data_IF_653414603096
#
_entry.id   IF_653414603096
#
_cell.length_a   1.000
_cell.length_b   1.000
_cell.length_c   1.000
_cell.angle_alpha   90.00
_cell.angle_beta   90.00
_cell.angle_gamma   90.00
#
_symmetry.space_group_name_H-M   'P 1'
#
loop_
_entity.id
_entity.type
_entity.pdbx_description
1 polymer ?
#
# COMPACT_ATOMS: atom_id res chain seq x y z
N UNK A 1 29.34 9.82 -10.50
CA UNK A 1 30.12 9.00 -11.40
C UNK A 1 29.58 9.42 -12.67
N UNK A 2 30.25 9.97 -13.90
CA UNK A 2 29.92 9.92 -15.57
C UNK A 2 30.28 8.63 -15.97
N UNK A 3 29.23 7.85 -16.08
CA UNK A 3 29.37 6.50 -16.79
C UNK A 3 29.90 7.14 -17.98
N UNK A 4 31.09 6.67 -18.54
CA UNK A 4 31.74 6.65 -20.08
C UNK A 4 30.92 5.23 -20.56
N UNK A 5 30.36 5.49 -21.09
CA UNK A 5 29.61 4.24 -22.17
C UNK A 5 30.11 5.06 -23.17
N UNK A 6 30.55 4.45 -24.45
CA UNK A 6 31.07 4.46 -25.38
C UNK A 6 30.41 4.56 -27.03
N UNK A 7 29.13 3.76 -26.46
CA UNK A 7 28.31 3.34 -27.28
C UNK A 7 26.83 3.14 -26.34
N UNK A 8 25.73 3.56 -26.60
CA UNK A 8 24.87 3.59 -26.34
C UNK A 8 23.95 2.69 -27.71
N UNK A 9 23.39 1.72 -27.89
CA UNK A 9 22.52 1.48 -28.95
C UNK A 9 21.11 1.74 -28.84
N UNK A 10 21.10 2.54 -30.23
CA UNK A 10 19.66 3.33 -29.78
C UNK A 10 18.59 2.62 -31.52
N UNK A 11 17.90 2.13 -31.49
CA UNK A 11 16.91 1.61 -32.15
C UNK A 11 15.81 2.90 -32.89
N UNK A 12 16.32 3.20 -34.20
CA UNK A 12 15.09 3.92 -34.86
C UNK A 12 13.73 3.64 -35.48
N UNK A 13 13.43 4.33 -34.40
CA UNK A 13 11.55 3.90 -35.03
C UNK A 13 11.33 3.90 -36.75
N UNK A 14 12.17 4.79 -37.36
CA UNK A 14 12.14 4.63 -39.25
C UNK A 14 12.02 3.84 -39.49
N UNK A 15 13.12 2.90 -38.99
CA UNK A 15 13.94 1.68 -39.44
C UNK A 15 12.91 0.27 -38.98
N UNK A 16 11.81 0.22 -38.29
CA UNK A 16 10.76 -0.61 -37.68
C UNK A 16 9.65 -0.43 -38.77
N UNK A 17 9.58 -1.98 -39.16
CA UNK A 17 7.66 -2.32 -39.97
C UNK A 17 6.79 -2.22 -38.72
N UNK A 18 5.85 -1.59 -38.98
CA UNK A 18 4.70 -1.57 -38.23
C UNK A 18 3.79 -2.71 -37.21
N UNK A 19 4.75 -3.63 -37.59
CA UNK A 19 4.69 -5.36 -37.02
C UNK A 19 5.62 -5.62 -35.80
N UNK A 20 6.92 -4.63 -35.96
CA UNK A 20 8.26 -4.71 -35.29
C UNK A 20 7.88 -3.70 -33.90
N UNK A 21 7.22 -2.69 -34.26
CA UNK A 21 6.98 -1.71 -33.74
C UNK A 21 5.83 -2.03 -32.34
N UNK A 22 5.02 -2.29 -32.66
CA UNK A 22 4.28 -3.58 -32.15
C UNK A 22 4.55 -4.43 -31.07
N UNK A 23 5.58 -5.32 -31.53
CA UNK A 23 6.00 -5.95 -30.24
C UNK A 23 6.87 -5.02 -29.60
N UNK A 24 8.06 -4.43 -30.02
CA UNK A 24 8.67 -3.18 -29.14
C UNK A 24 7.57 -2.79 -28.05
N UNK A 25 6.52 -2.46 -28.39
CA UNK A 25 5.84 -1.61 -27.16
C UNK A 25 4.95 -2.45 -26.53
N UNK A 26 4.94 -3.60 -26.71
CA UNK A 26 4.06 -4.81 -25.62
C UNK A 26 5.09 -5.25 -25.12
N UNK A 27 6.25 -5.56 -25.57
CA UNK A 27 7.74 -6.32 -24.72
C UNK A 27 7.77 -5.12 -23.45
N UNK A 28 8.49 -3.73 -24.14
CA UNK A 28 8.00 -2.53 -23.12
C UNK A 28 7.17 -2.22 -21.68
N UNK A 29 6.06 -3.23 -21.98
CA UNK A 29 4.67 -2.48 -21.03
C UNK A 29 4.93 -3.93 -20.52
N UNK A 30 4.93 -4.80 -21.22
CA UNK A 30 4.37 -6.27 -20.25
C UNK A 30 5.25 -6.52 -18.68
N UNK A 31 5.53 -5.40 -18.98
CA UNK A 31 6.03 -5.74 -17.05
C UNK A 31 6.50 -4.83 -16.16
N UNK A 32 5.25 -3.73 -16.84
CA UNK A 32 4.79 -2.59 -16.34
C UNK A 32 3.21 -2.50 -16.66
N UNK A 33 2.45 -3.05 -16.18
CA UNK A 33 0.98 -2.90 -16.42
C UNK A 33 -0.46 -4.25 -16.67
N UNK A 34 -0.89 -3.90 -16.12
CA UNK A 34 -2.25 -4.75 -16.16
C UNK A 34 -2.82 -4.40 -17.43
N UNK A 35 -2.90 -5.44 -18.29
CA UNK A 35 -3.40 -5.74 -19.91
C UNK A 35 -5.16 -5.85 -19.76
N UNK A 36 -6.14 -5.37 -19.98
CA UNK A 36 -7.04 -5.84 -20.35
C UNK A 36 -7.22 -7.24 -21.40
N UNK A 37 -7.31 -8.14 -21.36
CA UNK A 37 -7.25 -8.56 -22.69
C UNK A 37 -8.57 -8.26 -23.58
N UNK A 38 -9.98 -8.32 -23.28
CA UNK A 38 -11.25 -7.50 -23.90
C UNK A 38 -11.11 -6.57 -24.04
N UNK A 39 -9.70 -5.27 -23.60
CA UNK A 39 -9.75 -4.14 -24.47
C UNK A 39 -8.60 -4.21 -25.51
N UNK A 40 -7.75 -5.44 -25.37
CA UNK A 40 -6.74 -5.51 -26.37
C UNK A 40 -7.15 -5.93 -27.67
N UNK A 41 -8.41 -6.71 -27.29
CA UNK A 41 -8.79 -7.58 -28.93
C UNK A 41 -9.97 -7.02 -29.27
N UNK A 42 -10.27 -5.70 -28.86
CA UNK A 42 -11.30 -4.73 -29.83
C UNK A 42 -11.06 -3.82 -30.18
N UNK A 43 -9.17 -3.63 -29.65
CA UNK A 43 -8.89 -2.61 -30.69
C UNK A 43 -8.18 -2.80 -31.78
N UNK A 44 -8.86 -2.31 -32.91
CA UNK A 44 -8.70 -2.94 -34.14
C UNK A 44 -6.95 -2.82 -34.82
N UNK A 45 -6.01 -1.84 -34.19
CA UNK A 45 -4.53 -2.11 -33.98
C UNK A 45 -4.20 -3.37 -33.46
N UNK A 46 -4.33 -3.60 -32.13
CA UNK A 46 -4.00 -5.23 -31.80
C UNK A 46 -4.46 -6.57 -32.27
N UNK A 47 -5.58 -6.51 -33.12
CA UNK A 47 -6.13 -7.40 -33.56
C UNK A 47 -5.53 -8.62 -34.63
N UNK A 48 -4.27 -8.13 -34.67
CA UNK A 48 -3.47 -9.12 -35.66
C UNK A 48 -2.19 -9.66 -35.22
N UNK A 49 -2.14 -9.54 -33.69
CA UNK A 49 -0.97 -9.77 -33.03
C UNK A 49 -1.25 -10.95 -32.09
N UNK A 50 -0.07 -12.04 -32.40
CA UNK A 50 0.18 -13.31 -31.41
C UNK A 50 0.65 -12.82 -30.40
N UNK A 51 0.09 -12.70 -29.53
CA UNK A 51 -0.03 -12.77 -27.68
C UNK A 51 1.17 -13.50 -27.14
N UNK A 52 0.34 -14.55 -27.52
CA UNK A 52 1.43 -15.98 -27.20
C UNK A 52 2.49 -15.95 -27.16
N UNK A 53 3.19 -15.24 -28.82
CA UNK A 53 4.43 -15.56 -29.51
C UNK A 53 5.47 -14.62 -28.19
N UNK A 54 4.80 -13.19 -27.73
CA UNK A 54 5.21 -12.55 -26.91
C UNK A 54 5.26 -12.46 -25.56
N UNK A 55 4.84 -13.89 -24.83
CA UNK A 55 4.46 -14.10 -23.58
C UNK A 55 3.34 -13.62 -23.02
N UNK A 56 2.53 -13.26 -23.51
CA UNK A 56 1.27 -13.17 -22.77
C UNK A 56 0.00 -14.13 -23.06
N UNK A 57 0.63 -15.14 -21.92
CA UNK A 57 -1.14 -16.39 -21.80
C UNK A 57 -2.49 -15.72 -21.16
N UNK A 58 -3.49 -15.66 -22.29
CA UNK A 58 -4.63 -15.31 -21.79
C UNK A 58 -5.04 -16.76 -21.58
N UNK A 59 -6.22 -16.51 -21.05
CA UNK A 59 -6.69 -18.14 -20.86
C UNK A 59 -7.52 -17.90 -21.99
N UNK A 60 -7.75 -19.26 -22.16
CA UNK A 60 -8.65 -19.59 -23.89
C UNK A 60 -10.17 -19.24 -23.40
N UNK A 61 -10.68 -19.40 -24.50
CA UNK A 61 -12.21 -19.08 -24.10
C UNK A 61 -13.06 -20.25 -23.60
N UNK A 62 -12.49 -21.15 -23.84
CA UNK A 62 -13.15 -22.77 -22.93
C UNK A 62 -12.93 -22.25 -21.48
N UNK A 63 -11.98 -21.33 -21.32
CA UNK A 63 -12.03 -20.96 -19.18
C UNK A 63 -12.35 -20.02 -18.90
N UNK A 64 -13.31 -19.76 -19.67
CA UNK A 64 -14.44 -18.03 -19.33
C UNK A 64 -15.40 -18.81 -18.21
N UNK A 65 -15.41 -17.87 -17.03
CA UNK A 65 -15.58 -18.98 -15.65
C UNK A 65 -17.45 -18.60 -16.22
N UNK A 66 -18.02 -20.05 -16.72
CA UNK A 66 -19.08 -20.42 -16.98
C UNK A 66 -20.32 -19.81 -16.37
N UNK A 67 -21.43 -19.42 -16.98
CA UNK A 67 -22.54 -19.67 -16.67
C UNK A 67 -23.00 -21.08 -15.82
N UNK A 68 -23.20 -21.15 -15.19
CA UNK A 68 -23.27 -22.29 -14.07
C UNK A 68 -24.19 -22.93 -14.69
N UNK A 69 -23.81 -24.30 -15.00
CA UNK A 69 -24.32 -25.73 -15.22
C UNK A 69 -25.47 -25.44 -14.37
N UNK A 70 -26.92 -25.27 -14.55
CA UNK A 70 -28.23 -25.65 -14.04
C UNK A 70 -28.41 -27.10 -15.20
N UNK A 71 -27.74 -28.33 -14.41
CA UNK A 71 -28.72 -28.83 -15.03
C UNK A 71 -28.70 -30.14 -13.99
N UNK A 72 -29.57 -30.81 -13.90
CA UNK A 72 -30.08 -31.68 -12.35
C UNK A 72 -29.70 -31.61 -10.96
N UNK A 73 -31.28 -30.95 -11.04
CA UNK A 73 -31.54 -32.02 -9.43
C UNK A 73 -33.15 -31.41 -9.80
N UNK A 74 -33.76 -32.30 -10.17
CA UNK A 74 -35.69 -32.03 -9.89
C UNK A 74 -35.62 -33.36 -9.35
N UNK A 75 -36.23 -33.17 -7.67
CA UNK A 75 -37.04 -33.85 -6.97
C UNK A 75 -36.29 -33.76 -5.78
N UNK A 76 -37.21 -32.77 -5.19
CA UNK A 76 -37.08 -32.19 -3.59
C UNK A 76 -37.69 -31.29 -3.01
N UNK A 77 -38.99 -31.01 -3.36
CA UNK A 77 -39.98 -30.11 -3.21
C UNK A 77 -40.58 -30.01 -1.67
N UNK A 78 -40.62 -28.91 -1.70
CA UNK A 78 -41.60 -29.17 0.12
C UNK A 78 -40.69 -28.80 1.34
N UNK A 79 -39.94 -27.78 1.72
CA UNK A 79 -40.10 -27.30 3.06
C UNK A 79 -38.65 -26.62 3.08
N UNK A 80 -38.46 -25.52 2.54
CA UNK A 80 -36.95 -24.18 2.89
C UNK A 80 -37.49 -22.96 2.08
N UNK A 81 -38.80 -22.82 2.29
CA UNK A 81 -39.23 -21.22 1.57
C UNK A 81 -39.36 -19.75 2.15
N UNK A 82 -39.02 -20.38 3.86
CA UNK A 82 -38.85 -19.21 4.85
C UNK A 82 -37.85 -18.36 5.35
N UNK A 83 -36.41 -19.38 5.22
CA UNK A 83 -35.43 -18.61 5.40
C UNK A 83 -34.33 -18.69 4.30
N UNK A 84 -34.56 -18.86 2.86
CA UNK A 84 -34.11 -17.99 1.95
C UNK A 84 -34.57 -16.97 1.44
N UNK A 85 -35.65 -16.03 1.94
CA UNK A 85 -35.72 -14.72 1.65
C UNK A 85 -35.10 -13.63 2.70
N UNK A 86 -34.62 -14.02 3.91
CA UNK A 86 -34.22 -13.59 4.73
C UNK A 86 -32.41 -13.27 4.41
N UNK A 87 -32.04 -14.53 4.20
CA UNK A 87 -30.48 -14.35 3.66
C UNK A 87 -29.96 -13.70 2.41
N UNK A 88 -31.27 -13.46 1.54
CA UNK A 88 -31.07 -12.76 0.33
C UNK A 88 -31.31 -11.08 0.67
N UNK A 89 -32.13 -10.86 1.45
CA UNK A 89 -32.18 -9.64 1.91
C UNK A 89 -31.15 -8.60 2.71
N UNK A 90 -30.94 -9.63 3.77
CA UNK A 90 -29.27 -9.29 4.35
C UNK A 90 -28.20 -9.22 3.29
N UNK A 91 -28.33 -10.03 2.35
CA UNK A 91 -27.14 -10.22 1.29
C UNK A 91 -27.18 -8.38 0.57
N UNK A 92 -28.46 -8.20 0.09
CA UNK A 92 -28.64 -6.82 -0.66
C UNK A 92 -28.56 -5.46 0.46
N UNK A 93 -28.95 -5.63 1.73
CA UNK A 93 -28.68 -4.25 2.44
C UNK A 93 -27.35 -4.51 2.91
N UNK A 94 -26.41 -5.57 2.97
CA UNK A 94 -25.16 -5.34 3.14
C UNK A 94 -24.64 -4.25 1.77
N UNK A 95 -24.53 -5.61 0.48
CA UNK A 95 -24.25 -4.76 -0.54
C UNK A 95 -24.70 -3.33 -0.91
N UNK A 96 -25.57 -2.61 -0.60
CA UNK A 96 -26.21 -1.10 -0.39
C UNK A 96 -25.07 -0.88 0.28
N UNK A 97 -25.15 -0.68 1.68
CA UNK A 97 -24.17 -0.07 2.41
C UNK A 97 -22.93 -0.15 2.50
N UNK A 98 -22.23 -1.49 1.55
CA UNK A 98 -21.08 -1.77 1.26
C UNK A 98 -20.80 -0.22 -0.02
N UNK A 99 -21.89 -0.55 -0.99
CA UNK A 99 -21.63 0.54 -1.90
C UNK A 99 -21.82 2.30 -1.66
N UNK A 100 -22.88 2.88 -0.63
CA UNK A 100 -23.10 3.99 -0.16
C UNK A 100 -21.76 4.50 0.53
N UNK A 101 -20.77 3.33 0.94
CA UNK A 101 -19.70 3.61 2.21
C UNK A 101 -18.44 3.78 0.91
N UNK A 102 -18.43 3.16 0.29
CA UNK A 102 -17.32 3.21 -1.27
C UNK A 102 -17.38 4.36 -1.88
N UNK A 103 -19.16 4.98 -2.15
CA UNK A 103 -19.14 6.30 -2.74
C UNK A 103 -18.80 7.48 -1.73
N UNK A 104 -19.33 7.30 -0.65
CA UNK A 104 -18.90 8.31 0.15
C UNK A 104 -16.71 8.23 0.46
N UNK A 105 -16.38 7.19 0.71
CA UNK A 105 -14.82 7.22 0.76
C UNK A 105 -14.54 7.65 -0.93
N UNK A 106 -15.33 7.45 -1.63
CA UNK A 106 -14.34 8.14 -3.10
C UNK A 106 -14.88 9.92 -3.49
N UNK A 107 -15.86 9.91 -2.27
CA UNK A 107 -16.21 11.65 -2.75
C UNK A 107 -15.01 12.24 -2.13
N UNK A 108 -14.57 11.95 -0.34
CA UNK A 108 -13.51 12.32 -0.06
C UNK A 108 -12.49 12.04 -0.40
N UNK A 109 -11.98 11.49 -1.40
CA UNK A 109 -10.47 11.57 -2.14
C UNK A 109 -10.67 12.33 -2.94
N UNK A 110 -10.42 13.62 -2.68
CA UNK A 110 -11.06 14.86 -3.67
C UNK A 110 -9.70 15.81 -2.95
N UNK A 111 -8.75 15.90 -4.27
CA UNK A 111 -8.07 17.15 -4.12
C UNK A 111 -7.83 18.49 -2.75
N UNK A 112 -8.35 17.50 -1.55
CA UNK A 112 -8.85 18.37 -0.41
C UNK A 112 -7.04 18.89 0.51
N UNK A 113 -7.01 20.32 0.71
CA UNK A 113 -5.96 20.77 1.44
C UNK A 113 -6.50 20.62 2.92
N UNK A 114 -5.82 19.60 3.83
CA UNK A 114 -5.52 19.86 4.99
C UNK A 114 -5.00 20.30 5.41
N UNK A 115 -5.07 20.89 6.79
CA UNK A 115 -4.46 21.75 7.78
C UNK A 115 -3.28 21.22 7.87
N UNK A 116 -2.24 22.28 8.31
CA UNK A 116 -1.28 22.56 7.72
C UNK A 116 -0.30 23.84 8.49
N UNK A 117 0.50 23.34 9.59
CA UNK A 117 0.99 24.03 10.31
C UNK A 117 2.87 24.90 9.60
N UNK A 118 3.35 24.33 8.80
CA UNK A 118 4.46 24.29 8.36
C UNK A 118 4.69 24.75 6.70
N UNK A 119 5.18 25.20 6.69
CA UNK A 119 6.01 26.09 5.32
C UNK A 119 6.04 25.08 3.82
N UNK A 120 5.85 23.77 4.05
CA UNK A 120 5.24 23.02 2.95
C UNK A 120 4.34 22.39 2.78
N UNK A 121 3.68 22.97 3.54
CA UNK A 121 1.92 22.47 3.54
C UNK A 121 2.23 21.22 3.74
N UNK A 122 2.51 20.70 4.24
CA UNK A 122 2.60 19.05 4.83
C UNK A 122 1.56 18.92 5.42
N UNK A 123 0.79 17.91 5.78
CA UNK A 123 -0.59 17.72 6.23
C UNK A 123 -0.73 17.72 7.86
N UNK A 124 -1.11 18.27 9.00
CA UNK A 124 -1.00 17.41 9.87
C UNK A 124 -1.82 16.35 10.61
N UNK A 125 -1.05 15.49 11.54
CA UNK A 125 -2.01 14.07 11.95
C UNK A 125 -3.21 14.48 13.00
N UNK A 126 -4.08 14.32 12.24
CA UNK A 126 -4.87 13.92 13.49
C UNK A 126 -4.68 13.16 15.45
N UNK A 127 -4.44 14.39 16.33
CA UNK A 127 -4.15 13.37 17.53
C UNK A 127 -4.89 12.79 18.32
N UNK A 128 -5.91 13.06 18.17
CA UNK A 128 -7.07 11.66 18.08
C UNK A 128 -7.38 10.85 17.46
N UNK A 129 -6.67 10.60 16.61
CA UNK A 129 -7.37 9.53 15.18
C UNK A 129 -5.74 9.03 15.41
N UNK A 130 -4.41 9.59 16.07
CA UNK A 130 -3.30 8.17 16.64
C UNK A 130 -3.72 6.80 16.48
N UNK A 131 -2.95 6.08 16.53
CA UNK A 131 -3.25 4.24 17.17
C UNK A 131 -2.59 4.25 18.28
N UNK A 132 -2.81 3.20 18.84
CA UNK A 132 -2.85 2.82 20.08
C UNK A 132 -1.80 1.48 20.15
N UNK A 133 -2.35 0.74 21.23
CA UNK A 133 -2.02 -0.58 20.88
C UNK A 133 -1.62 -1.34 19.48
N UNK A 134 -0.79 -2.06 19.24
CA UNK A 134 -1.04 -2.87 18.04
C UNK A 134 -1.71 -4.01 17.41
N UNK A 135 -2.54 -3.71 17.40
CA UNK A 135 -3.55 -5.03 17.39
C UNK A 135 -3.29 -5.82 15.84
N UNK A 136 -3.42 -7.43 16.14
CA UNK A 136 -2.76 -7.92 15.69
C UNK A 136 -4.09 -8.86 14.60
N UNK A 137 -4.27 -9.49 13.55
CA UNK A 137 -2.97 -9.69 12.73
C UNK A 137 -2.16 -7.90 12.16
N UNK A 138 -1.13 -8.22 12.08
CA UNK A 138 -0.23 -6.97 11.40
C UNK A 138 0.26 -7.70 10.19
N UNK A 139 -0.19 -7.10 9.32
CA UNK A 139 0.57 -7.91 7.86
C UNK A 139 0.98 -6.57 6.47
N UNK A 140 2.09 -7.01 6.17
CA UNK A 140 2.58 -5.95 4.93
C UNK A 140 1.13 -6.07 3.93
N UNK A 141 1.13 -4.04 3.35
CA UNK A 141 0.38 -4.23 2.54
C UNK A 141 0.46 -4.59 0.86
N UNK A 142 -0.06 -5.54 0.47
CA UNK A 142 0.28 -6.14 -1.09
C UNK A 142 -0.84 -6.92 -1.81
N UNK A 143 -0.35 -7.36 -2.98
CA UNK A 143 -1.52 -8.08 -3.40
C UNK A 143 -2.02 -9.36 -2.99
N UNK A 144 -1.58 -10.08 -1.98
CA UNK A 144 -2.31 -11.15 -1.30
C UNK A 144 -2.92 -10.53 0.03
N UNK A 145 -2.29 -9.87 0.58
CA UNK A 145 -2.76 -9.01 1.84
C UNK A 145 -3.91 -8.26 1.64
N UNK A 146 -4.22 -7.41 0.32
CA UNK A 146 -5.39 -6.29 0.11
C UNK A 146 -6.76 -7.99 -0.07
N UNK A 147 -6.63 -8.87 -0.34
CA UNK A 147 -7.44 -10.17 -0.28
C UNK A 147 -7.68 -10.45 1.08
N UNK A 148 -7.12 -10.24 2.19
CA UNK A 148 -7.53 -11.03 3.60
C UNK A 148 -8.11 -9.46 4.36
N UNK A 149 -9.38 -9.87 4.70
CA UNK A 149 -10.74 -9.23 5.24
C UNK A 149 -10.38 -9.77 6.95
N UNK A 150 -9.38 -9.94 7.47
CA UNK A 150 -9.23 -10.28 9.26
C UNK A 150 -7.49 -9.04 9.34
N UNK A 151 -7.39 -8.62 8.60
CA UNK A 151 -6.26 -7.90 9.03
C UNK A 151 -6.37 -6.93 9.59
N UNK A 152 -6.00 -6.68 11.10
CA UNK A 152 -6.19 -5.61 11.98
C UNK A 152 -5.18 -4.12 11.71
N UNK A 153 -3.92 -4.12 11.85
CA UNK A 153 -3.02 -3.39 11.15
C UNK A 153 -2.21 -4.18 9.72
N UNK A 154 -2.38 -2.71 8.99
CA UNK A 154 -1.59 -2.51 7.88
C UNK A 154 -0.33 -1.99 7.82
N UNK A 155 0.83 -2.46 7.67
CA UNK A 155 2.22 -1.76 7.42
C UNK A 155 2.64 -1.98 5.73
N UNK A 156 3.32 -0.71 5.29
CA UNK A 156 3.86 -0.43 4.48
C UNK A 156 5.47 -1.15 4.15
N UNK A 157 6.28 -1.63 4.74
CA UNK A 157 7.64 -1.85 4.62
C UNK A 157 7.95 -3.08 3.83
N UNK A 158 7.18 -2.65 2.44
CA UNK A 158 7.71 -3.34 1.33
C UNK A 158 7.56 -2.48 0.10
N UNK A 159 8.21 -2.88 -1.23
CA UNK A 159 9.03 -2.37 -1.94
C UNK A 159 7.77 -1.19 -2.39
N UNK A 160 7.53 0.15 -2.77
CA UNK A 160 6.81 1.15 -2.79
C UNK A 160 5.98 1.06 -4.30
N UNK A 161 6.10 0.12 -5.37
CA UNK A 161 5.03 0.12 -6.49
C UNK A 161 4.15 -0.85 -6.11
N UNK A 162 3.86 -1.64 -4.46
CA UNK A 162 2.78 -2.28 -4.00
C UNK A 162 1.92 -1.71 -3.33
N UNK A 163 2.28 -0.05 -3.14
CA UNK A 163 1.18 0.66 -2.41
C UNK A 163 0.86 2.06 -3.37
N UNK A 164 1.97 2.38 -4.44
CA UNK A 164 1.50 3.31 -5.24
C UNK A 164 0.02 3.45 -5.97
N UNK A 165 -0.39 2.40 -5.98
CA UNK A 165 -2.09 2.70 -5.99
C UNK A 165 -2.97 3.29 -5.99
N UNK A 166 -2.75 3.33 -4.04
CA UNK A 166 -3.27 4.08 -3.30
C UNK A 166 -3.54 5.27 -3.18
N UNK A 167 -2.32 5.83 -3.20
CA UNK A 167 -2.28 7.56 -3.91
C UNK A 167 -3.11 7.81 -5.21
N UNK A 168 -3.56 6.96 -5.58
CA UNK A 168 -5.28 7.26 -6.72
C UNK A 168 -6.22 6.67 -6.28
N UNK A 169 -6.47 5.51 -5.86
CA UNK A 169 -7.68 5.23 -5.13
C UNK A 169 -7.37 4.16 -4.16
N UNK A 170 -7.78 4.51 -2.95
CA UNK A 170 -7.31 3.85 -1.24
C UNK A 170 -8.36 2.90 -1.08
N UNK A 171 -9.82 2.63 -2.32
CA UNK A 171 -10.77 2.16 -1.27
C UNK A 171 -10.43 0.74 -1.26
N UNK A 172 -9.73 0.05 -1.57
CA UNK A 172 -9.25 -1.32 -1.12
C UNK A 172 -8.87 -1.45 0.24
N UNK A 173 -8.42 -0.66 0.73
CA UNK A 173 -7.63 -0.78 2.07
C UNK A 173 -8.71 -0.16 3.46
N UNK A 174 -9.24 1.12 2.79
CA UNK A 174 -10.39 1.35 3.74
C UNK A 174 -11.63 0.38 3.44
N UNK A 175 -12.06 -0.64 2.91
CA UNK A 175 -13.08 -1.31 3.19
C UNK A 175 -12.87 -3.28 3.34
N UNK A 176 -11.42 -2.74 3.91
CA UNK A 176 -10.25 -4.21 3.88
C UNK A 176 -10.73 -4.57 5.49
N UNK A 177 -11.83 -3.66 6.25
CA UNK A 177 -11.92 -3.27 7.70
C UNK A 177 -10.72 -3.48 8.49
N UNK A 178 -9.92 -3.41 8.26
CA UNK A 178 -8.57 -2.31 9.36
C UNK A 178 -8.92 -1.42 10.03
N UNK A 179 -8.38 -1.20 11.34
CA UNK A 179 -8.87 -0.60 11.97
C UNK A 179 -7.30 0.16 11.91
N UNK A 180 -6.06 -0.10 11.78
CA UNK A 180 -5.13 1.22 12.12
C UNK A 180 -4.05 0.65 10.86
N UNK A 181 -3.21 1.62 10.65
CA UNK A 181 -1.92 1.58 9.17
C UNK A 181 -0.71 2.50 9.96
N UNK A 182 0.14 1.57 9.47
CA UNK A 182 1.10 2.70 9.40
C UNK A 182 1.48 3.53 8.08
N UNK A 183 2.15 4.43 8.67
CA UNK A 183 2.17 5.53 7.22
C UNK A 183 3.17 5.14 5.84
N UNK A 184 2.47 5.19 5.08
CA UNK A 184 3.64 4.45 3.71
C UNK A 184 5.39 4.45 3.73
N UNK A 185 6.02 4.14 3.91
CA UNK A 185 7.24 3.95 4.55
C UNK A 185 7.85 4.34 2.67
N UNK A 186 7.53 5.64 2.21
CA UNK A 186 8.34 6.27 1.20
C UNK A 186 9.88 6.39 0.99
N UNK A 187 10.42 5.63 -0.38
CA UNK A 187 11.71 5.16 -0.09
C UNK A 187 12.58 6.77 0.06
N UNK A 188 12.90 7.28 0.92
CA UNK A 188 13.52 8.51 1.02
C UNK A 188 14.88 7.96 1.34
N UNK A 189 15.92 8.03 0.52
CA UNK A 189 17.42 8.16 0.78
C UNK A 189 18.43 9.04 0.68
N UNK A 190 19.82 8.76 1.31
CA UNK A 190 20.26 10.04 1.25
C UNK A 190 20.43 10.84 -0.01
N UNK A 191 20.59 9.75 -0.79
CA UNK A 191 20.67 10.70 -2.40
C UNK A 191 19.76 10.82 -3.07
N UNK A 192 18.74 10.79 -2.35
CA UNK A 192 17.25 11.61 -2.99
C UNK A 192 17.39 12.83 -2.90
N UNK A 193 16.92 13.69 -3.95
CA UNK A 193 16.88 15.10 -3.82
C UNK A 193 16.16 15.69 -2.58
N UNK A 194 16.60 17.20 -2.31
CA UNK A 194 15.68 17.74 -1.56
C UNK A 194 14.04 17.71 -1.68
N UNK A 195 13.43 18.15 -2.62
CA UNK A 195 12.30 18.67 -3.46
C UNK A 195 11.75 17.74 -3.52
N UNK A 196 12.51 16.14 -4.36
CA UNK A 196 11.78 14.25 -4.20
C UNK A 196 11.15 14.03 -2.91
N UNK A 197 12.22 14.31 -1.60
CA UNK A 197 12.36 13.27 -0.84
C UNK A 197 11.04 14.45 0.52
N UNK A 198 10.63 16.01 0.03
CA UNK A 198 9.32 16.32 0.80
C UNK A 198 7.94 16.04 0.37
N UNK A 199 8.18 15.73 -1.54
CA UNK A 199 7.19 15.56 -1.95
C UNK A 199 6.98 13.81 -1.64
N UNK A 200 7.63 13.20 -1.49
CA UNK A 200 7.28 11.67 -0.80
C UNK A 200 6.65 12.20 0.47
N UNK A 201 7.28 13.03 1.31
CA UNK A 201 7.08 12.88 3.01
C UNK A 201 5.20 13.33 2.69
N UNK A 202 5.55 14.17 1.53
CA UNK A 202 4.03 15.03 1.63
C UNK A 202 3.18 14.30 1.04
N UNK A 203 3.16 13.41 0.24
CA UNK A 203 2.30 11.97 -0.35
C UNK A 203 1.96 11.30 1.17
N UNK A 204 2.73 10.74 1.75
CA UNK A 204 2.55 9.71 2.85
C UNK A 204 1.68 10.05 3.63
N UNK A 205 2.07 11.66 4.27
CA UNK A 205 1.24 12.44 5.14
C UNK A 205 0.25 12.43 5.00
N UNK A 206 -0.32 13.36 3.58
CA UNK A 206 -1.64 13.47 3.51
C UNK A 206 -2.70 11.85 3.15
N UNK A 207 -2.03 10.96 2.69
CA UNK A 207 -2.96 9.99 2.48
C UNK A 207 -2.86 9.22 4.20
N UNK A 208 -2.24 9.19 4.96
CA UNK A 208 -2.13 9.20 6.36
C UNK A 208 -3.26 9.58 7.08
N UNK A 209 -3.40 11.12 6.64
CA UNK A 209 -4.21 12.18 7.24
C UNK A 209 -5.83 11.79 6.31
N UNK A 210 -5.58 11.60 5.40
CA UNK A 210 -7.10 10.72 4.69
C UNK A 210 -7.65 9.80 4.88
N UNK A 211 -6.44 8.90 5.95
CA UNK A 211 -6.90 7.56 6.29
C UNK A 211 -7.42 7.82 7.89
N UNK A 212 -7.18 8.75 8.45
CA UNK A 212 -7.52 9.49 9.97
C UNK A 212 -9.18 9.76 9.48
N UNK A 213 -8.93 10.38 8.76
CA UNK A 213 -11.02 11.15 7.52
C UNK A 213 -11.63 10.23 7.74
N UNK A 214 -11.35 8.45 7.37
CA UNK A 214 -11.98 7.60 7.15
C UNK A 214 -12.05 6.75 8.32
N UNK A 215 -12.00 7.52 9.62
CA UNK A 215 -11.76 6.61 10.81
C UNK A 215 -10.57 5.44 10.84
N UNK A 216 -9.64 5.19 10.36
CA UNK A 216 -8.43 4.49 10.07
C UNK A 216 -7.55 5.55 11.17
N UNK A 217 -7.58 4.38 12.70
CA UNK A 217 -5.92 5.00 13.37
C UNK A 217 -4.89 4.99 12.91
N UNK A 218 -3.50 5.35 12.97
CA UNK A 218 -2.21 5.78 11.86
C UNK A 218 -1.30 5.93 13.02
N UNK A 219 -0.59 5.08 12.61
CA UNK A 219 0.83 5.50 13.15
C UNK A 219 2.08 6.18 12.09
N UNK A 220 2.74 7.09 12.65
CA UNK A 220 3.83 7.70 11.90
C UNK A 220 4.67 7.00 12.00
N UNK A 221 5.23 6.85 10.71
CA UNK A 221 6.77 6.10 10.03
C UNK A 221 7.62 7.47 10.39
N UNK A 222 8.92 6.42 10.99
CA UNK A 222 9.63 7.37 11.79
C UNK A 222 11.30 7.30 10.25
N UNK A 223 10.90 5.93 9.93
CA UNK A 223 12.01 5.54 8.76
C UNK A 223 12.03 6.15 7.31
N UNK A 224 12.69 7.08 7.63
CA UNK A 224 13.56 7.90 6.87
C UNK A 224 15.23 8.23 6.84
N UNK A 225 16.13 8.23 5.55
CA UNK A 225 17.32 8.78 6.23
C UNK A 225 17.57 9.95 6.96
N UNK A 226 18.48 10.09 7.52
CA UNK A 226 19.08 11.08 8.26
C UNK A 226 18.59 12.84 7.97
N UNK A 227 18.92 13.02 6.72
CA UNK A 227 18.48 14.34 5.82
C UNK A 227 17.51 14.42 5.81
N UNK A 228 16.47 13.69 6.04
CA UNK A 228 14.75 13.86 5.73
C UNK A 228 14.16 13.97 7.52
N UNK A 229 14.70 14.19 8.44
CA UNK A 229 14.03 13.72 9.87
C UNK A 229 13.22 14.79 9.95
N UNK A 230 14.26 16.11 9.84
CA UNK A 230 13.57 17.64 9.66
C UNK A 230 12.14 17.75 8.93
N UNK A 231 12.08 17.34 7.87
CA UNK A 231 10.85 17.50 7.37
C UNK A 231 9.98 16.24 7.23
N UNK A 232 10.48 15.05 8.21
CA UNK A 232 10.07 13.79 8.23
C UNK A 232 8.75 14.28 9.84
N UNK A 233 9.20 15.33 10.63
CA UNK A 233 8.53 15.65 12.04
C UNK A 233 7.55 16.92 11.30
N UNK A 234 7.39 17.30 9.96
CA UNK A 234 6.22 18.44 10.17
C UNK A 234 5.55 17.50 9.92
N UNK A 235 4.25 18.05 10.29
CA UNK A 235 3.16 17.49 10.45
C UNK A 235 2.31 16.24 11.11
N UNK A 236 3.33 15.57 12.02
CA UNK A 236 3.26 15.42 13.30
C UNK A 236 3.21 16.42 13.90
N UNK A 237 2.16 16.13 14.85
CA UNK A 237 1.52 17.25 15.70
C UNK A 237 2.46 16.47 17.42
N UNK A 238 2.63 17.54 18.09
CA UNK A 238 3.42 17.46 19.54
C UNK A 238 2.30 16.55 20.57
N UNK A 239 3.23 15.51 21.34
CA UNK A 239 2.16 14.66 21.96
C UNK A 239 1.17 13.45 21.53
N UNK A 240 1.84 13.39 19.81
CA UNK A 240 1.91 12.21 18.84
C UNK A 240 2.66 10.91 19.72
N UNK A 241 1.91 9.84 19.97
CA UNK A 241 2.57 8.74 20.84
C UNK A 241 2.22 7.83 20.06
N UNK A 242 2.39 7.74 18.58
CA UNK A 242 2.17 6.29 17.89
C UNK A 242 3.24 6.42 16.48
N UNK A 243 4.13 5.59 16.83
CA UNK A 243 4.84 5.26 15.53
C UNK A 243 5.51 4.15 15.39
N UNK A 244 5.76 3.88 14.53
CA UNK A 244 6.77 2.64 13.54
C UNK A 244 8.31 3.61 12.64
N UNK A 245 9.07 2.38 13.31
CA UNK A 245 10.00 2.06 12.30
C UNK A 245 11.00 1.21 12.09
N UNK A 246 11.61 0.99 10.91
CA UNK A 246 12.21 -0.32 10.72
C UNK A 246 13.69 -0.92 11.21
N UNK A 247 13.42 -2.10 12.05
CA UNK A 247 14.82 -2.15 12.33
C UNK A 247 15.84 -2.72 11.37
N UNK A 248 17.42 -2.78 10.99
CA UNK A 248 18.13 -2.87 9.93
C UNK A 248 19.14 -3.08 10.64
N UNK A 249 19.76 -4.35 10.23
CA UNK A 249 21.39 -4.59 10.86
C UNK A 249 22.33 -4.07 10.52
N UNK A 250 23.09 -3.26 11.23
CA UNK A 250 23.98 -2.36 11.03
C UNK A 250 23.17 -1.30 10.79
N UNK A 251 22.47 -0.59 10.92
CA UNK A 251 21.65 0.73 11.01
C UNK A 251 21.10 0.89 12.48
N UNK A 252 21.50 0.96 13.83
CA UNK A 252 21.43 1.37 14.94
C UNK A 252 21.69 2.57 15.09
N UNK A 253 22.23 3.34 14.72
CA UNK A 253 22.52 4.44 14.71
C UNK A 253 21.02 5.35 13.98
N UNK A 254 20.39 4.78 13.05
CA UNK A 254 19.06 4.91 12.37
C UNK A 254 17.52 4.96 13.67
N UNK A 255 17.92 3.67 13.86
CA UNK A 255 17.13 3.43 15.31
C UNK A 255 17.23 4.18 16.73
N UNK A 256 18.33 4.41 16.98
CA UNK A 256 18.47 5.80 18.05
C UNK A 256 17.73 7.09 17.69
N UNK A 257 18.22 7.63 16.35
CA UNK A 257 17.36 8.55 16.25
C UNK A 257 16.21 8.41 15.83
N UNK A 258 15.75 7.44 15.79
CA UNK A 258 14.20 7.19 15.48
C UNK A 258 13.75 7.18 16.85
N UNK A 259 14.21 7.22 18.26
CA UNK A 259 13.61 6.73 19.21
C UNK A 259 14.01 8.54 20.01
N UNK A 260 15.00 9.20 19.62
CA UNK A 260 14.90 10.49 20.16
C UNK A 260 14.16 11.55 19.37
N UNK A 261 13.68 11.24 17.79
CA UNK A 261 12.53 11.72 17.44
C UNK A 261 11.26 11.49 17.81
N UNK A 262 11.01 10.12 18.12
CA UNK A 262 9.66 9.93 18.69
C UNK A 262 9.81 10.04 20.61
N UNK A 263 10.40 10.08 21.21
CA UNK A 263 10.62 11.00 22.12
C UNK A 263 10.36 12.74 22.52
N UNK A 264 11.23 13.21 21.35
CA UNK A 264 10.99 14.99 21.21
C UNK A 264 9.37 14.77 20.86
N UNK A 265 8.82 14.29 20.09
CA UNK A 265 7.38 14.65 19.45
C UNK A 265 6.33 14.49 20.31
N UNK A 266 6.53 13.05 21.13
CA UNK A 266 5.63 12.86 22.32
C UNK A 266 5.82 13.38 23.26
N UNK A 267 6.99 13.59 23.86
CA UNK A 267 7.47 14.38 25.43
C UNK A 267 7.34 13.57 26.61
N UNK A 268 7.85 12.11 25.67
CA UNK A 268 7.68 11.11 26.47
C UNK A 268 9.29 10.44 26.73
N UNK A 269 9.56 9.74 28.25
CA UNK A 269 11.12 8.96 27.75
C UNK A 269 10.97 7.60 26.93
N UNK A 270 9.73 7.05 27.28
CA UNK A 270 8.95 6.00 26.78
C UNK A 270 8.29 6.01 26.19
N UNK A 271 8.12 6.28 24.47
CA UNK A 271 7.31 6.61 23.70
C UNK A 271 6.79 5.33 23.17
N UNK A 272 5.60 5.15 22.32
CA UNK A 272 5.22 4.17 22.24
C UNK A 272 6.12 3.86 20.37
N UNK A 273 6.77 3.28 20.30
CA UNK A 273 7.50 3.59 19.09
C UNK A 273 7.58 1.62 18.88
N UNK A 274 7.20 1.38 17.90
CA UNK A 274 7.41 -0.22 17.25
C UNK A 274 8.39 -0.28 16.07
N UNK A 275 9.15 -1.28 16.47
CA UNK A 275 10.07 -1.59 15.77
C UNK A 275 9.83 -3.00 15.16
N UNK A 276 9.85 -2.53 13.67
CA UNK A 276 9.77 -3.63 12.51
C UNK A 276 11.06 -4.51 11.92
N UNK A 277 11.18 -5.76 11.98
CA UNK A 277 12.60 -6.76 11.96
C UNK A 277 13.84 -6.35 12.51
N UNK A 278 14.85 -6.64 11.77
CA UNK A 278 16.06 -6.42 12.48
C UNK A 278 16.59 -7.75 12.85
N UNK A 279 17.63 -7.99 13.98
CA UNK A 279 18.48 -8.72 14.24
C UNK A 279 18.31 -8.82 15.35
N UNK A 280 19.00 -9.78 16.11
CA UNK A 280 19.70 -10.14 17.64
C UNK A 280 20.01 -8.61 18.19
N UNK A 281 21.20 -7.75 17.51
CA UNK A 281 21.33 -6.66 18.29
C UNK A 281 20.12 -5.33 18.24
N UNK A 282 19.34 -5.68 17.10
CA UNK A 282 18.15 -4.60 17.22
C UNK A 282 17.15 -5.28 18.55
N UNK A 283 16.78 -6.29 18.08
CA UNK A 283 15.93 -7.27 19.74
C UNK A 283 16.39 -6.56 20.94
N UNK A 284 17.68 -6.76 21.33
CA UNK A 284 18.02 -6.54 22.44
C UNK A 284 17.96 -4.70 22.86
N UNK A 285 18.49 -4.24 22.07
CA UNK A 285 17.86 -2.40 21.79
C UNK A 285 17.05 -2.25 21.94
N UNK A 286 16.13 -2.80 22.03
CA UNK A 286 14.26 -2.63 21.61
C UNK A 286 13.94 -3.29 23.64
N UNK A 287 14.60 -4.35 23.85
CA UNK A 287 14.19 -4.58 25.19
C UNK A 287 14.71 -3.87 26.32
N UNK A 288 16.20 -3.50 26.19
CA UNK A 288 16.90 -2.38 27.16
C UNK A 288 16.10 -0.67 27.17
N UNK A 289 15.52 -0.67 25.80
CA UNK A 289 14.90 1.16 25.99
C UNK A 289 12.86 0.66 26.17
N UNK A 290 12.78 -0.85 26.50
CA UNK A 290 11.54 -1.03 26.51
C UNK A 290 10.60 -0.74 25.33
N UNK A 291 10.72 -1.01 24.02
CA UNK A 291 10.33 -0.84 22.75
C UNK A 291 9.71 -2.09 22.33
N UNK A 292 8.52 -1.86 21.85
CA UNK A 292 7.83 -3.35 21.29
C UNK A 292 8.69 -3.82 19.86
N UNK A 293 8.86 -4.85 19.90
CA UNK A 293 9.72 -5.08 18.43
C UNK A 293 8.80 -5.87 17.99
N UNK A 294 8.50 -6.30 16.99
CA UNK A 294 7.43 -6.97 16.12
C UNK A 294 8.67 -7.66 14.72
N UNK A 295 8.96 -9.25 14.77
CA UNK A 295 9.66 -10.26 14.09
C UNK A 295 9.12 -9.64 12.31
N UNK A 296 9.97 -9.51 11.51
CA UNK A 296 9.57 -9.61 9.86
C UNK A 296 9.50 -10.60 9.44
N UNK A 297 8.38 -10.54 8.66
CA UNK A 297 7.87 -11.74 7.60
C UNK A 297 8.91 -13.20 7.37
N UNK A 298 10.25 -12.26 7.30
CA UNK A 298 11.85 -13.62 6.67
C UNK A 298 12.04 -14.08 7.56
N UNK A 299 11.84 -13.43 8.89
CA UNK A 299 12.28 -14.09 10.25
C UNK A 299 11.42 -15.09 10.81
N UNK A 300 10.10 -14.31 10.68
CA UNK A 300 9.39 -15.32 11.02
C UNK A 300 8.90 -16.87 10.58
N UNK A 301 9.73 -16.74 9.26
CA UNK A 301 9.48 -17.94 8.34
C UNK A 301 10.54 -19.05 8.84
N UNK A 302 12.21 -18.38 9.41
CA UNK A 302 12.98 -19.14 10.01
C UNK A 302 12.50 -19.87 11.58
N UNK A 303 11.89 -20.24 12.31
CA UNK A 303 11.23 -20.76 12.97
C UNK A 303 10.39 -21.42 12.89
#
# INVERSE_FOLDING_TARGET
>A
RKLKLADVPVILYSELTPDEEKDIILRDNINNGDWAYNALQMDEFWKDVDFGFIGLDFPSDDEKPGKGKKKAAKEAEETEADQSAEEEMDDEEQSEEEAEKESFYRSMFKDVLYESDNVFEIPNLLLDMQAGKVELPLSPWGANSRLRKDVATYHFYVDDYRFEALFKDPINLLTSGCKAVVEPNCSCHDQTPVAWGIQLIYKKRWLSRYFQECGIKVYADLNVSHKFIEYNKMGIPKGYNAFFTRGLDGWMESLKSDLQVAQEISGLEKPNLIVYGGGTEIQKFCREHGLLYVTDFINAKKK
#
